data_IF_840423408542
#
_entry.id   IF_840423408542
#
_cell.length_a   1.000
_cell.length_b   1.000
_cell.length_c   1.000
_cell.angle_alpha   90.00
_cell.angle_beta   90.00
_cell.angle_gamma   90.00
#
_symmetry.space_group_name_H-M   'P 1'
#
loop_
_entity.id
_entity.type
_entity.pdbx_description
1 polymer ?
#
# COMPACT_ATOMS: atom_id res chain seq x y z
N UNK A 1 43.07 22.43 7.99
CA UNK A 1 42.46 21.79 9.12
C UNK A 1 41.32 22.90 9.67
N UNK A 2 40.29 22.17 9.64
CA UNK A 2 38.93 22.81 10.44
C UNK A 2 38.27 23.81 8.79
N UNK A 3 36.82 23.32 9.28
CA UNK A 3 35.71 22.99 10.14
C UNK A 3 35.01 22.11 9.11
N UNK A 4 34.51 20.91 9.12
CA UNK A 4 33.26 20.73 9.29
C UNK A 4 32.54 20.48 10.35
N UNK A 5 31.87 21.36 10.38
CA UNK A 5 30.79 21.48 11.71
C UNK A 5 30.57 22.98 11.28
N UNK A 6 29.09 23.52 10.58
CA UNK A 6 28.07 22.49 11.02
C UNK A 6 26.50 22.70 9.91
N UNK A 7 26.78 21.77 8.84
CA UNK A 7 25.45 21.81 8.60
C UNK A 7 24.69 20.88 9.19
N UNK A 8 24.83 19.92 9.94
CA UNK A 8 23.92 19.26 10.85
C UNK A 8 23.26 19.63 11.98
N UNK A 9 23.03 20.91 12.01
CA UNK A 9 21.73 21.83 12.51
C UNK A 9 21.04 22.48 11.22
N UNK A 10 20.83 22.22 10.19
CA UNK A 10 20.08 22.98 9.76
C UNK A 10 18.58 22.09 9.68
N UNK A 11 17.65 23.49 10.26
CA UNK A 11 16.29 23.06 10.00
C UNK A 11 15.68 21.94 8.85
N UNK A 12 15.97 22.90 8.12
CA UNK A 12 15.61 22.78 6.51
C UNK A 12 15.64 21.77 6.19
N UNK A 13 17.04 21.02 5.43
CA UNK A 13 17.50 19.88 6.13
C UNK A 13 17.16 18.67 6.84
N UNK A 14 17.11 18.60 7.85
CA UNK A 14 16.18 17.77 8.38
C UNK A 14 14.43 17.41 7.74
N UNK A 15 13.71 18.40 7.37
CA UNK A 15 12.00 19.05 6.91
C UNK A 15 12.75 18.22 5.49
N UNK A 16 13.31 18.54 4.85
CA UNK A 16 13.93 17.80 3.69
C UNK A 16 14.24 16.72 3.51
N UNK A 17 14.75 15.92 4.44
CA UNK A 17 14.89 14.86 3.90
C UNK A 17 13.78 13.84 5.34
N UNK A 18 12.51 14.51 5.74
CA UNK A 18 11.37 13.93 5.97
C UNK A 18 10.63 13.99 5.00
N UNK A 19 10.42 15.49 5.09
CA UNK A 19 9.20 15.10 3.33
C UNK A 19 9.70 14.21 2.19
N UNK A 20 10.75 14.32 1.96
CA UNK A 20 11.53 13.23 0.89
C UNK A 20 11.09 11.59 1.28
N UNK A 21 11.11 11.51 2.76
CA UNK A 21 10.73 9.85 3.45
C UNK A 21 9.52 9.24 3.21
N UNK A 22 8.52 11.23 3.71
CA UNK A 22 7.29 10.59 3.30
C UNK A 22 6.69 10.64 1.78
N UNK A 23 7.13 11.10 0.93
CA UNK A 23 6.86 11.13 -0.80
C UNK A 23 6.80 9.72 -1.09
N UNK A 24 8.23 9.39 -0.71
CA UNK A 24 8.53 7.90 -0.70
C UNK A 24 7.59 6.83 -0.29
N UNK A 25 7.16 6.59 1.15
CA UNK A 25 6.03 5.77 1.15
C UNK A 25 4.96 5.96 0.86
N UNK A 26 4.68 7.25 0.21
CA UNK A 26 3.24 7.03 -0.54
C UNK A 26 3.52 6.56 -1.74
N UNK A 27 4.80 6.95 -2.28
CA UNK A 27 4.66 6.31 -3.79
C UNK A 27 4.84 4.95 -3.55
N UNK A 28 4.97 4.12 -2.84
CA UNK A 28 5.58 2.91 -2.62
C UNK A 28 4.09 1.79 -1.80
N UNK A 29 3.35 3.34 -1.39
CA UNK A 29 1.83 2.58 -0.96
C UNK A 29 0.85 2.95 -2.23
N UNK A 30 1.08 3.34 -2.80
CA UNK A 30 0.65 3.85 -4.13
C UNK A 30 0.75 2.63 -5.55
N UNK A 31 2.26 2.23 -5.56
CA UNK A 31 2.64 1.23 -6.21
C UNK A 31 2.36 -0.36 -6.38
N UNK A 32 2.17 -0.45 -4.24
CA UNK A 32 1.72 -1.84 -3.92
C UNK A 32 0.09 -2.06 -3.98
N UNK A 33 -0.86 -0.49 -4.26
CA UNK A 33 -1.90 -0.52 -4.45
C UNK A 33 -2.43 -0.81 -5.80
N UNK A 34 -1.67 -0.38 -7.06
CA UNK A 34 -1.39 -0.80 -8.25
C UNK A 34 -1.70 -2.54 -8.77
N UNK A 35 -0.43 -3.26 -7.49
CA UNK A 35 -0.19 -4.37 -8.00
C UNK A 35 -1.61 -4.91 -7.72
N UNK A 36 -1.93 -4.37 -6.13
CA UNK A 36 -3.63 -5.45 -5.89
C UNK A 36 -4.59 -5.40 -6.69
N UNK A 37 -4.84 -3.94 -7.57
CA UNK A 37 -5.80 -3.64 -8.59
C UNK A 37 -5.44 -5.22 -9.50
N UNK A 38 -4.44 -5.18 -10.20
CA UNK A 38 -3.92 -5.81 -11.33
C UNK A 38 -4.26 -7.26 -10.99
N UNK A 39 -4.02 -7.68 -10.07
CA UNK A 39 -4.17 -8.86 -9.35
C UNK A 39 -5.63 -9.35 -8.96
N UNK A 40 -6.85 -8.13 -8.82
CA UNK A 40 -8.38 -8.50 -8.63
C UNK A 40 -8.86 -8.57 -9.96
N UNK A 41 -8.12 -7.63 -11.06
CA UNK A 41 -8.56 -7.81 -11.91
C UNK A 41 -8.41 -8.79 -12.99
N UNK A 42 -7.37 -10.07 -13.08
CA UNK A 42 -6.84 -11.00 -13.27
C UNK A 42 -7.89 -11.85 -12.69
N UNK A 43 -8.44 -11.81 -11.09
CA UNK A 43 -9.25 -13.06 -10.55
C UNK A 43 -10.23 -12.84 -11.25
N UNK A 44 -11.02 -11.50 -11.76
CA UNK A 44 -12.02 -11.32 -12.51
C UNK A 44 -12.44 -11.77 -13.92
N UNK A 45 -11.24 -11.51 -14.41
CA UNK A 45 -10.81 -12.67 -15.87
C UNK A 45 -11.20 -13.90 -15.74
N UNK A 46 -10.67 -14.54 -14.28
CA UNK A 46 -10.50 -15.85 -14.46
C UNK A 46 -11.56 -16.46 -13.57
N UNK A 47 -12.74 -15.54 -13.11
CA UNK A 47 -14.05 -16.01 -12.66
C UNK A 47 -13.60 -15.88 -11.24
N UNK A 48 -12.57 -16.11 -10.48
CA UNK A 48 -12.67 -15.93 -9.40
C UNK A 48 -12.73 -15.12 -8.46
N UNK A 49 -13.37 -13.59 -8.73
CA UNK A 49 -13.64 -12.93 -8.00
C UNK A 49 -14.07 -12.57 -7.30
N UNK A 50 -14.28 -11.93 -5.81
CA UNK A 50 -14.88 -12.32 -4.48
C UNK A 50 -14.61 -13.42 -4.14
N UNK A 51 -13.54 -14.27 -4.26
CA UNK A 51 -13.16 -15.35 -3.27
C UNK A 51 -12.23 -14.91 -2.69
N UNK A 52 -11.84 -15.31 -1.33
CA UNK A 52 -10.97 -15.23 0.01
C UNK A 52 -9.56 -16.43 -0.58
N UNK A 53 -8.60 -15.61 -0.90
CA UNK A 53 -7.51 -15.90 -1.00
C UNK A 53 -6.72 -17.11 0.21
N UNK A 54 -7.48 -16.84 1.12
CA UNK A 54 -6.54 -18.44 2.17
C UNK A 54 -7.91 -18.86 2.53
N UNK A 55 -9.36 -18.99 2.59
CA UNK A 55 -9.85 -19.74 3.14
C UNK A 55 -11.02 -20.28 1.78
N UNK A 56 -10.91 -19.99 0.19
CA UNK A 56 -12.01 -20.20 -0.89
C UNK A 56 -13.09 -19.28 -0.75
N UNK A 57 -13.46 -18.81 0.85
CA UNK A 57 -14.67 -18.53 0.89
C UNK A 57 -15.41 -17.34 0.08
N UNK A 58 -16.48 -16.66 0.75
CA UNK A 58 -16.69 -15.75 -0.30
C UNK A 58 -16.51 -14.53 0.51
N UNK A 59 -15.82 -13.46 0.12
CA UNK A 59 -15.80 -11.76 0.25
C UNK A 59 -16.64 -11.17 -0.10
N UNK A 60 -17.19 -10.46 1.39
CA UNK A 60 -18.65 -9.67 1.86
C UNK A 60 -18.31 -8.37 0.40
N UNK A 61 -19.90 -8.34 0.32
CA UNK A 61 -20.21 -7.74 -1.26
C UNK A 61 -19.58 -5.72 -0.68
N UNK A 62 -19.85 -5.97 0.89
CA UNK A 62 -19.85 -4.56 1.16
C UNK A 62 -18.29 -3.39 1.58
N UNK A 63 -17.21 -5.13 1.63
CA UNK A 63 -16.13 -5.53 1.56
C UNK A 63 -15.68 -4.63 -0.18
N UNK A 64 -16.34 -5.64 -0.95
CA UNK A 64 -15.62 -5.29 -2.01
C UNK A 64 -16.25 -4.16 -2.64
N UNK A 65 -17.09 -3.34 -2.54
CA UNK A 65 -17.66 -2.34 -2.48
C UNK A 65 -16.56 -1.25 -2.29
N UNK A 66 -16.21 -1.12 -0.83
CA UNK A 66 -15.10 -0.46 -0.14
C UNK A 66 -13.94 -0.61 -1.14
N UNK A 67 -13.60 -1.72 -0.94
CA UNK A 67 -12.05 -2.23 -1.41
C UNK A 67 -12.52 -3.20 -2.89
N UNK A 68 -12.50 -2.88 -3.97
CA UNK A 68 -12.58 -4.13 -4.92
C UNK A 68 -11.41 -4.41 -5.17
N UNK A 69 -10.14 -4.39 -4.59
CA UNK A 69 -8.62 -5.37 -4.47
C UNK A 69 -8.88 -6.04 -3.61
N UNK A 70 -10.18 -6.33 -2.55
CA UNK A 70 -9.45 -7.09 -1.03
C UNK A 70 -9.43 -8.57 -1.56
N UNK A 71 -8.23 -8.54 -1.36
CA UNK A 71 -7.74 -10.82 -1.10
C UNK A 71 -8.76 -11.34 -0.78
N UNK A 72 -8.67 -10.82 0.89
CA UNK A 72 -9.15 -11.96 1.63
C UNK A 72 -10.71 -11.39 2.59
N UNK A 73 -11.44 -12.04 2.67
CA UNK A 73 -12.32 -12.28 3.62
C UNK A 73 -12.65 -11.58 4.90
N UNK A 74 -13.43 -11.10 5.62
CA UNK A 74 -13.13 -10.06 7.26
C UNK A 74 -12.98 -11.61 8.18
N UNK A 75 -12.98 -12.14 7.66
CA UNK A 75 -12.84 -13.71 9.19
C UNK A 75 -10.89 -13.75 8.92
N UNK A 76 -10.72 -13.68 7.78
CA UNK A 76 -9.28 -14.11 7.50
C UNK A 76 -8.28 -12.60 7.56
N UNK A 77 -8.94 -11.71 7.17
CA UNK A 77 -7.99 -10.85 7.49
C UNK A 77 -7.72 -9.69 8.70
N UNK A 78 -8.37 -10.56 9.95
CA UNK A 78 -8.12 -10.51 11.44
C UNK A 78 -7.09 -10.45 11.93
#
# INVERSE_FOLDING_TARGET
MSSNADDEHDPEGATIAFERQQAAALLDQARRRLVEVDEALARAAAGAYGRCAECGGPIGTERLAARPHARTCVACAR
#
